data_IF_311926563239
#
_entry.id   IF_311926563239
#
_cell.length_a   1.000
_cell.length_b   1.000
_cell.length_c   1.000
_cell.angle_alpha   90.00
_cell.angle_beta   90.00
_cell.angle_gamma   90.00
#
_symmetry.space_group_name_H-M   'P 1'
#
loop_
_entity.id
_entity.type
_entity.pdbx_description
1 polymer ?
#
# COMPACT_ATOMS: atom_id res chain seq x y z
N UNK A 1 47.02 17.23 -25.27
CA UNK A 1 46.59 17.07 -23.17
C UNK A 1 45.13 16.81 -23.58
N UNK A 2 44.88 15.39 -23.69
CA UNK A 2 43.53 14.90 -23.36
C UNK A 2 43.21 14.50 -21.81
N UNK A 3 42.00 15.40 -21.08
CA UNK A 3 41.78 15.76 -19.77
C UNK A 3 40.76 14.14 -20.25
N UNK A 4 41.04 13.17 -19.67
CA UNK A 4 40.06 12.16 -19.56
C UNK A 4 39.33 11.88 -18.66
N UNK A 5 37.82 12.13 -18.35
CA UNK A 5 36.96 12.72 -17.48
C UNK A 5 36.43 11.17 -17.61
N UNK A 6 36.96 10.41 -16.35
CA UNK A 6 36.52 9.11 -15.31
C UNK A 6 34.80 9.41 -15.07
N UNK A 7 33.97 8.82 -15.86
CA UNK A 7 32.51 8.42 -15.52
C UNK A 7 32.81 7.64 -14.73
N UNK A 8 32.49 8.51 -12.87
CA UNK A 8 32.22 7.67 -11.82
C UNK A 8 30.72 7.10 -12.12
N UNK A 9 30.61 5.62 -12.51
CA UNK A 9 29.03 5.33 -12.17
C UNK A 9 28.81 5.24 -10.62
N UNK A 10 27.94 6.22 -10.33
CA UNK A 10 27.22 6.07 -9.20
C UNK A 10 26.47 5.02 -8.78
N UNK A 11 26.72 3.42 -8.61
CA UNK A 11 25.93 2.76 -8.31
C UNK A 11 25.01 3.55 -7.15
N UNK A 12 23.59 3.87 -7.56
CA UNK A 12 22.21 4.38 -6.51
C UNK A 12 21.96 2.91 -6.35
N UNK A 13 20.89 3.34 -4.96
CA UNK A 13 20.67 2.60 -4.14
C UNK A 13 19.51 1.31 -5.15
N UNK A 14 19.29 0.33 -4.47
CA UNK A 14 18.24 -0.48 -5.81
C UNK A 14 16.90 -0.53 -5.02
N UNK A 15 16.57 0.58 -4.11
CA UNK A 15 14.93 0.82 -3.35
C UNK A 15 15.32 1.98 -2.67
N UNK A 16 14.24 2.59 -2.71
CA UNK A 16 13.92 4.31 -2.21
C UNK A 16 13.92 3.80 -0.78
N UNK A 17 15.02 5.18 -0.31
CA UNK A 17 14.84 5.39 0.74
C UNK A 17 13.62 5.44 1.70
N UNK A 18 13.91 5.17 3.27
CA UNK A 18 12.58 5.08 3.95
C UNK A 18 11.89 6.55 4.21
N UNK A 19 10.43 6.42 4.25
CA UNK A 19 9.97 7.99 3.98
C UNK A 19 9.08 7.96 4.97
N UNK A 20 8.42 8.13 6.54
CA UNK A 20 8.19 8.14 7.80
C UNK A 20 6.53 8.38 7.43
N UNK A 21 6.55 9.73 6.11
CA UNK A 21 4.69 9.86 5.73
C UNK A 21 4.34 8.55 4.95
N UNK A 22 5.16 7.55 4.20
CA UNK A 22 4.70 6.80 3.76
C UNK A 22 4.53 5.77 5.14
N UNK A 23 4.95 5.39 5.87
CA UNK A 23 5.03 4.67 7.17
C UNK A 23 3.86 5.05 7.39
N UNK A 24 3.34 5.84 8.02
CA UNK A 24 2.29 6.81 8.76
C UNK A 24 0.82 6.16 8.05
N UNK A 25 0.99 6.75 6.91
CA UNK A 25 0.13 6.74 6.10
C UNK A 25 -0.46 5.04 5.73
N UNK A 26 0.38 4.16 5.47
CA UNK A 26 0.28 2.85 5.04
C UNK A 26 -0.04 1.77 7.00
N UNK A 27 0.37 2.54 7.86
CA UNK A 27 -0.05 2.34 9.55
C UNK A 27 -2.14 2.65 9.67
N UNK A 28 -2.06 4.22 8.74
CA UNK A 28 -3.34 4.39 9.54
C UNK A 28 -4.46 4.12 8.34
N UNK A 29 -4.31 3.51 7.30
CA UNK A 29 -4.90 3.39 6.05
C UNK A 29 -5.50 1.74 7.02
N UNK A 30 -4.34 0.38 7.52
CA UNK A 30 -4.71 -0.52 7.71
C UNK A 30 -5.57 -0.54 8.72
N UNK A 31 -5.91 0.38 9.75
CA UNK A 31 -6.69 0.79 10.44
C UNK A 31 -8.08 1.05 10.72
N UNK A 32 -8.19 2.00 9.33
CA UNK A 32 -9.36 2.59 8.99
C UNK A 32 -9.91 1.14 7.76
N UNK A 33 -9.42 0.84 7.00
CA UNK A 33 -9.51 -0.17 6.59
C UNK A 33 -10.78 -1.36 6.93
N UNK A 34 -9.62 -1.62 8.21
CA UNK A 34 -10.21 -2.93 8.73
C UNK A 34 -11.52 -2.65 9.35
N UNK A 35 -11.37 -1.44 10.11
CA UNK A 35 -12.60 -0.87 10.80
C UNK A 35 -13.92 -0.98 9.63
N UNK A 36 -13.38 -0.25 7.99
CA UNK A 36 -14.64 -0.08 7.19
C UNK A 36 -14.88 -1.72 7.18
N UNK A 37 -14.34 -2.87 6.82
CA UNK A 37 -14.40 -3.83 6.85
C UNK A 37 -15.44 -5.01 7.58
N UNK A 38 -15.59 -4.44 8.93
CA UNK A 38 -15.94 -4.49 10.00
C UNK A 38 -17.93 -4.13 9.61
N UNK A 39 -17.95 -3.30 8.96
CA UNK A 39 -19.52 -2.36 8.44
C UNK A 39 -20.31 -4.18 6.97
N UNK A 40 -18.95 -5.02 6.57
CA UNK A 40 -19.49 -5.41 5.36
C UNK A 40 -20.51 -6.64 5.99
N UNK A 41 -21.15 -6.48 6.75
CA UNK A 41 -22.27 -7.39 7.20
C UNK A 41 -23.32 -6.67 7.03
N UNK A 42 -23.20 -5.68 7.24
CA UNK A 42 -24.60 -4.20 6.12
C UNK A 42 -24.42 -4.08 5.11
N UNK A 43 -25.66 -3.89 4.45
CA UNK A 43 -25.91 -3.22 2.99
C UNK A 43 -24.69 -2.25 2.79
N UNK A 44 -24.15 -2.67 1.32
CA UNK A 44 -23.05 -1.40 1.03
C UNK A 44 -23.61 -0.70 0.86
N UNK A 45 -24.55 -0.05 0.33
CA UNK A 45 -24.89 1.23 0.20
C UNK A 45 -25.55 2.08 1.39
N UNK A 46 -25.38 1.67 2.60
CA UNK A 46 -25.08 2.47 3.39
C UNK A 46 -23.68 2.73 3.80
N UNK A 47 -23.06 2.35 3.36
CA UNK A 47 -21.27 2.71 3.40
C UNK A 47 -20.42 3.03 2.22
N UNK A 48 -21.38 3.10 0.85
CA UNK A 48 -20.99 3.56 -0.16
C UNK A 48 -19.79 4.86 0.22
N UNK A 49 -20.10 6.20 1.25
CA UNK A 49 -19.51 7.00 0.38
C UNK A 49 -17.91 6.66 1.67
N UNK A 50 -18.40 6.07 2.39
CA UNK A 50 -17.30 5.31 3.32
C UNK A 50 -15.97 4.59 2.31
N UNK A 51 -16.68 3.73 1.71
CA UNK A 51 -16.15 2.59 0.82
C UNK A 51 -15.37 3.63 -0.41
N UNK A 52 -15.66 4.85 -1.06
CA UNK A 52 -15.37 5.35 -2.04
C UNK A 52 -14.25 6.63 -1.48
N UNK A 53 -14.32 6.89 0.26
CA UNK A 53 -13.59 7.78 0.83
C UNK A 53 -12.19 6.75 0.90
N UNK A 54 -12.02 5.33 1.26
CA UNK A 54 -10.54 4.38 1.43
C UNK A 54 -10.28 4.01 -0.05
N UNK A 55 -11.11 3.86 -0.75
CA UNK A 55 -10.52 4.17 -1.94
C UNK A 55 -9.73 5.11 -2.98
N UNK A 56 -10.00 6.24 -2.35
CA UNK A 56 -9.30 7.54 -3.15
C UNK A 56 -8.41 7.31 -2.35
N UNK A 57 -8.12 6.88 -0.81
CA UNK A 57 -6.87 7.51 0.20
C UNK A 57 -6.01 6.01 -0.11
N UNK A 58 -6.21 5.18 -1.10
CA UNK A 58 -5.57 3.79 -1.11
C UNK A 58 -5.13 4.22 -2.65
N UNK A 59 -5.78 4.95 -3.81
CA UNK A 59 -5.67 5.35 -4.63
C UNK A 59 -4.30 6.21 -5.12
N UNK A 60 -4.91 7.22 -3.41
CA UNK A 60 -3.22 8.14 -3.04
C UNK A 60 -1.93 8.05 -3.02
N UNK A 61 -1.94 6.56 -2.16
CA UNK A 61 -0.74 6.32 -1.26
C UNK A 61 -0.15 5.38 -2.53
N UNK A 62 -1.06 4.70 -3.29
CA UNK A 62 -0.38 4.23 -4.63
C UNK A 62 0.30 4.89 -5.73
N UNK A 63 -0.54 5.75 -5.92
CA UNK A 63 0.54 6.79 -6.83
C UNK A 63 1.67 7.80 -6.02
N UNK A 64 1.50 7.83 -4.78
CA UNK A 64 2.50 8.56 -3.82
C UNK A 64 3.72 7.10 -4.01
N UNK A 65 3.51 6.09 -4.25
CA UNK A 65 5.06 4.70 -4.34
C UNK A 65 5.20 4.99 -5.31
N UNK A 66 4.24 4.98 -6.22
CA UNK A 66 4.89 4.68 -7.62
C UNK A 66 5.62 5.75 -8.16
N UNK A 67 5.33 7.49 -7.74
CA UNK A 67 5.86 8.53 -8.10
C UNK A 67 7.40 8.25 -7.78
N UNK A 68 8.04 7.54 -6.55
CA UNK A 68 9.16 7.96 -6.08
C UNK A 68 9.82 7.31 -6.93
N UNK A 69 11.09 7.35 -6.99
CA UNK A 69 12.21 6.45 -7.47
C UNK A 69 12.70 5.38 -7.01
N UNK A 70 12.85 4.51 -7.31
CA UNK A 70 13.27 3.04 -6.78
C UNK A 70 12.11 2.46 -6.52
N UNK A 71 11.45 2.95 -6.34
CA UNK A 71 9.72 2.23 -5.62
C UNK A 71 8.84 1.31 -5.75
N UNK A 72 9.16 0.85 -7.27
CA UNK A 72 8.54 0.30 -7.98
C UNK A 72 7.71 -1.48 -7.23
N UNK A 73 8.37 -1.66 -6.12
CA UNK A 73 8.48 -3.03 -5.18
C UNK A 73 6.81 -2.67 -4.34
N UNK A 74 7.18 -1.47 -3.68
CA UNK A 74 6.07 -0.93 -3.08
C UNK A 74 4.73 -0.59 -3.46
N UNK A 75 4.80 0.22 -5.07
CA UNK A 75 3.83 0.58 -5.89
C UNK A 75 3.19 -0.67 -5.99
N UNK A 76 4.00 -1.80 -6.43
CA UNK A 76 3.20 -3.62 -6.69
C UNK A 76 2.23 -3.02 -5.77
N UNK A 77 3.34 -3.73 -4.26
CA UNK A 77 2.29 -4.10 -3.51
C UNK A 77 0.61 -3.31 -3.22
N UNK A 78 0.98 -2.17 -3.41
CA UNK A 78 -0.52 -1.43 -3.17
C UNK A 78 -1.23 -1.91 -4.61
N UNK A 79 -1.13 -2.22 -6.07
CA UNK A 79 -1.26 -2.42 -6.96
C UNK A 79 -2.15 -3.83 -6.42
N UNK A 80 -1.16 -4.72 -5.91
CA UNK A 80 -2.02 -5.71 -5.88
C UNK A 80 -3.01 -6.08 -4.75
N UNK A 81 -2.82 -5.29 -3.41
CA UNK A 81 -4.02 -4.53 -2.58
C UNK A 81 -5.24 -4.59 -2.72
N UNK A 82 -5.17 -3.33 -3.93
CA UNK A 82 -6.52 -2.52 -4.64
C UNK A 82 -6.98 -3.12 -5.50
N UNK A 83 -6.59 -4.10 -6.34
CA UNK A 83 -7.25 -4.31 -8.01
C UNK A 83 -8.09 -5.34 -7.39
N UNK A 84 -9.58 -4.70 -8.27
CA UNK A 84 -10.80 -4.77 -8.11
C UNK A 84 -10.79 -6.44 -8.62
N UNK A 85 -10.09 -7.09 -9.50
CA UNK A 85 -9.89 -8.12 -10.12
C UNK A 85 -9.26 -9.32 -9.45
N UNK A 86 -8.77 -9.24 -8.13
CA UNK A 86 -7.66 -10.03 -7.36
C UNK A 86 -8.46 -10.28 -5.66
N UNK A 87 -8.33 -10.92 -5.38
CA UNK A 87 -8.68 -11.60 -3.89
C UNK A 87 -9.00 -10.88 -2.49
N UNK A 88 -7.74 -10.09 -2.72
CA UNK A 88 -7.43 -9.10 -1.41
C UNK A 88 -8.41 -7.91 -1.30
N UNK A 89 -7.77 -6.69 -0.81
CA UNK A 89 -9.27 -5.60 -0.73
C UNK A 89 -9.62 -5.12 -2.35
N UNK A 90 -9.41 -4.75 -2.99
CA UNK A 90 -9.75 -4.41 -4.30
C UNK A 90 -10.96 -5.37 -4.58
N UNK A 91 -10.75 -6.65 -4.67
CA UNK A 91 -12.08 -7.82 -4.82
C UNK A 91 -13.32 -7.89 -3.51
N UNK A 92 -12.28 -8.08 -2.45
CA UNK A 92 -13.62 -7.43 -1.28
C UNK A 92 -14.53 -6.64 -1.55
N UNK A 93 -13.77 -5.30 -1.55
CA UNK A 93 -14.98 -4.52 -1.88
C UNK A 93 -15.51 -4.42 -2.88
N UNK A 94 -15.14 -4.95 -3.97
CA UNK A 94 -15.83 -5.24 -5.73
C UNK A 94 -17.33 -6.01 -5.41
N UNK A 95 -16.68 -7.07 -4.87
CA UNK A 95 -17.73 -8.52 -3.88
C UNK A 95 -18.85 -8.02 -3.35
N UNK A 96 -18.08 -7.26 -2.49
CA UNK A 96 -19.29 -6.01 -1.06
C UNK A 96 -20.34 -5.43 -2.05
N UNK A 97 -20.05 -4.86 -2.88
CA UNK A 97 -20.80 -4.01 -3.89
C UNK A 97 -21.77 -4.52 -4.88
N UNK A 98 -21.65 -6.30 -5.40
CA UNK A 98 -22.62 -6.79 -5.74
C UNK A 98 -23.35 -7.69 -5.09
N UNK A 99 -22.42 -7.93 -3.70
CA UNK A 99 -23.43 -8.96 -2.97
C UNK A 99 -23.89 -8.57 -1.98
N UNK A 100 -24.17 -6.89 -1.79
CA UNK A 100 -24.86 -6.00 -0.60
C UNK A 100 -24.17 -6.36 0.76
N UNK A 101 -24.14 -7.65 1.19
CA UNK A 101 -23.67 -8.19 2.71
C UNK A 101 -22.65 -9.33 2.93
N UNK A 102 -21.56 -9.23 3.75
CA UNK A 102 -21.10 -10.76 4.02
C UNK A 102 -21.36 -11.29 5.05
N UNK A 103 -21.51 -12.69 6.05
CA UNK A 103 -21.00 -13.02 6.78
C UNK A 103 -19.98 -12.83 8.04
N UNK A 104 -20.02 -12.28 8.84
CA UNK A 104 -19.42 -12.17 9.89
C UNK A 104 -18.51 -13.02 9.81
N UNK A 105 -18.29 -14.10 9.66
CA UNK A 105 -17.31 -14.93 9.79
C UNK A 105 -16.13 -15.43 8.46
N UNK A 106 -17.05 -14.47 7.58
CA UNK A 106 -16.16 -14.12 5.87
C UNK A 106 -15.43 -12.61 5.99
N UNK A 107 -15.80 -11.98 6.75
CA UNK A 107 -15.71 -10.60 7.06
C UNK A 107 -14.26 -10.97 8.11
N UNK A 108 -14.39 -11.53 8.85
CA UNK A 108 -12.80 -12.14 9.97
C UNK A 108 -11.98 -12.49 9.08
N UNK A 109 -12.09 -13.91 8.53
CA UNK A 109 -11.00 -14.55 7.65
C UNK A 109 -10.45 -13.44 6.43
N UNK A 110 -11.41 -12.52 5.95
CA UNK A 110 -10.83 -11.37 5.06
C UNK A 110 -9.95 -10.94 5.46
N UNK A 111 -10.83 -10.15 6.53
CA UNK A 111 -9.91 -9.07 7.22
C UNK A 111 -8.32 -9.61 7.82
N UNK A 112 -8.20 -10.91 8.23
CA UNK A 112 -7.14 -11.53 8.72
C UNK A 112 -6.15 -11.49 7.41
N UNK A 113 -6.46 -11.62 6.01
CA UNK A 113 -5.33 -11.29 4.87
C UNK A 113 -5.15 -10.58 4.60
N UNK A 114 -6.29 -9.64 4.55
CA UNK A 114 -5.91 -7.92 4.26
C UNK A 114 -4.77 -7.46 5.22
N UNK A 115 -5.05 -7.76 6.67
CA UNK A 115 -4.39 -6.63 7.21
C UNK A 115 -2.81 -7.46 7.12
N UNK A 116 -2.23 -8.45 6.44
CA UNK A 116 -1.10 -9.21 6.51
C UNK A 116 -0.65 -8.43 4.76
N UNK A 117 -1.58 -8.29 4.56
CA UNK A 117 -0.89 -7.44 3.21
C UNK A 117 -0.35 -5.68 3.32
N UNK A 118 -1.21 -5.66 4.15
CA UNK A 118 -0.96 -4.37 5.01
C UNK A 118 0.72 -4.37 5.79
N UNK A 119 0.32 -5.32 6.57
CA UNK A 119 1.89 -5.56 6.98
C UNK A 119 3.07 -5.85 6.78
N UNK A 120 2.59 -6.17 5.17
CA UNK A 120 4.08 -6.62 4.37
C UNK A 120 4.29 -5.47 3.41
N UNK A 121 3.22 -4.55 3.36
CA UNK A 121 3.50 -2.93 2.81
C UNK A 121 4.50 -2.28 3.67
N UNK A 122 4.07 -2.15 5.50
CA UNK A 122 4.51 -1.44 6.51
C UNK A 122 6.25 -1.80 6.55
N UNK A 123 6.32 -3.18 6.79
CA UNK A 123 7.78 -4.09 6.62
C UNK A 123 8.72 -3.95 5.60
N UNK A 124 7.96 -3.97 4.14
CA UNK A 124 8.57 -2.92 3.60
C UNK A 124 8.98 -1.36 3.61
N UNK A 125 8.28 -0.91 3.95
CA UNK A 125 8.53 0.87 4.37
C UNK A 125 9.81 0.71 5.24
N UNK A 126 9.78 0.36 6.77
CA UNK A 126 10.62 -0.05 7.82
C UNK A 126 11.75 -0.28 7.59
N UNK A 127 11.69 -1.43 6.52
CA UNK A 127 13.15 -2.13 6.23
C UNK A 127 14.05 -1.32 5.38
N UNK A 128 13.30 -0.06 5.04
CA UNK A 128 14.18 0.76 3.83
C UNK A 128 15.04 1.51 4.98
N UNK A 129 16.73 1.70 4.33
CA UNK A 129 17.21 2.52 4.94
C UNK A 129 17.09 3.86 5.04
N UNK A 130 17.76 4.63 6.01
CA UNK A 130 17.23 6.11 6.43
C UNK A 130 17.81 6.70 5.43
N UNK A 131 17.84 8.30 4.80
CA UNK A 131 17.90 9.09 4.00
C UNK A 131 19.89 9.51 4.77
N UNK A 132 19.43 9.58 5.82
CA UNK A 132 21.31 9.86 6.41
C UNK A 132 21.90 8.44 6.29
N UNK A 133 21.28 7.40 6.04
CA UNK A 133 22.44 5.99 5.97
C UNK A 133 22.81 5.61 4.28
N UNK A 134 21.85 6.41 3.59
CA UNK A 134 21.75 6.03 2.28
C UNK A 134 22.92 7.32 1.50
N UNK A 135 22.77 8.51 1.87
CA UNK A 135 23.56 9.53 1.91
C UNK A 135 25.24 9.23 2.09
N UNK A 136 25.63 8.78 3.32
CA UNK A 136 26.43 8.17 3.56
C UNK A 136 27.28 6.74 3.74
N UNK A 137 26.78 5.91 2.52
CA UNK A 137 26.96 5.22 1.95
C UNK A 137 28.48 5.26 1.01
N UNK A 138 29.21 4.67 1.37
CA UNK A 138 30.38 4.84 0.62
C UNK A 138 30.91 4.24 -0.79
#
# INVERSE_FOLDING_TARGET
MGLLLLAATACGPTISEFNARAYEQATSLKVETLALMDKATAPYAEHADAVQHIKTELEKVYEFAKGRPENEISARQWRILIDPDRDLLGGFLADWKEQSAFSATFVEEKKTQIARAFDTIIELESGKKKPDEVRNSP
#
